data_IF_366687659102
#
_entry.id   IF_366687659102
#
_cell.length_a   1.000
_cell.length_b   1.000
_cell.length_c   1.000
_cell.angle_alpha   90.00
_cell.angle_beta   90.00
_cell.angle_gamma   90.00
#
_symmetry.space_group_name_H-M   'P 1'
#
loop_
_entity.id
_entity.type
_entity.pdbx_description
1 polymer ?
#
# COMPACT_ATOMS: atom_id res chain seq x y z
N UNK A 1 11.69 5.86 15.88
CA UNK A 1 10.70 5.37 15.06
C UNK A 1 11.01 5.03 13.94
N UNK A 2 10.97 4.16 12.81
CA UNK A 2 10.56 4.20 11.54
C UNK A 2 9.65 4.13 11.02
N UNK A 3 8.95 4.56 9.69
CA UNK A 3 7.42 4.51 9.34
C UNK A 3 8.12 4.25 7.76
N UNK A 4 6.71 3.01 6.72
CA UNK A 4 7.33 2.75 5.84
C UNK A 4 6.40 2.77 5.17
N UNK A 5 6.03 3.38 3.54
CA UNK A 5 4.61 3.82 3.41
C UNK A 5 4.75 2.99 1.95
N UNK A 6 3.52 1.94 2.10
CA UNK A 6 3.32 1.77 0.42
C UNK A 6 1.84 2.65 0.41
N UNK A 7 2.43 3.48 -0.29
CA UNK A 7 1.54 5.07 -1.59
C UNK A 7 0.02 4.35 -2.05
N UNK A 8 0.36 3.32 -2.61
CA UNK A 8 -0.83 2.82 -3.35
C UNK A 8 -1.70 2.25 -2.63
N UNK A 9 -1.72 1.75 -1.44
CA UNK A 9 -1.82 0.61 -0.55
C UNK A 9 -3.11 1.42 0.17
N UNK A 10 -2.13 2.42 0.85
CA UNK A 10 -2.69 3.46 1.47
C UNK A 10 -3.83 4.69 1.22
N UNK A 11 -3.15 5.48 -0.55
CA UNK A 11 -4.07 5.45 -1.20
C UNK A 11 -5.37 5.30 -1.70
N UNK A 12 -4.97 4.07 -1.79
CA UNK A 12 -6.48 2.74 -2.44
C UNK A 12 -7.05 2.99 -1.17
N UNK A 13 -6.88 2.62 0.36
CA UNK A 13 -7.87 2.39 1.31
C UNK A 13 -8.38 3.76 2.02
N UNK A 14 -7.83 5.07 1.50
CA UNK A 14 -8.32 6.03 1.61
C UNK A 14 -9.83 6.54 0.52
N UNK A 15 -9.15 6.29 -1.06
CA UNK A 15 -10.37 6.45 -1.76
C UNK A 15 -11.64 5.16 -1.49
N UNK A 16 -11.85 3.70 -0.85
CA UNK A 16 -12.34 2.82 -0.33
C UNK A 16 -13.45 3.77 0.56
N UNK A 17 -12.82 4.57 1.67
CA UNK A 17 -13.36 5.06 2.51
C UNK A 17 -13.86 6.89 1.91
N UNK A 18 -13.67 6.62 0.67
CA UNK A 18 -14.37 7.89 -0.19
C UNK A 18 -13.54 9.28 0.19
N UNK A 19 -12.62 9.15 0.70
CA UNK A 19 -11.77 10.44 1.09
C UNK A 19 -10.42 11.00 0.67
N UNK A 20 -9.98 11.95 0.51
CA UNK A 20 -9.06 12.37 0.19
C UNK A 20 -7.89 12.12 0.89
N UNK A 21 -6.69 11.68 0.79
CA UNK A 21 -5.92 11.18 1.57
C UNK A 21 -4.84 12.42 1.88
N UNK A 22 -4.41 12.84 3.44
CA UNK A 22 -3.69 13.68 3.82
C UNK A 22 -2.36 13.62 4.32
N UNK A 23 -1.40 13.23 3.80
CA UNK A 23 -0.30 12.98 4.25
C UNK A 23 0.19 13.80 5.45
N UNK A 24 0.22 14.81 5.85
CA UNK A 24 0.67 16.02 7.07
C UNK A 24 -0.20 15.19 8.28
N UNK A 25 -1.40 14.97 7.96
CA UNK A 25 -2.12 14.13 9.13
C UNK A 25 -2.10 13.00 9.32
N UNK A 26 -1.16 12.14 8.17
CA UNK A 26 -1.14 10.53 7.91
C UNK A 26 0.16 10.64 9.18
N UNK A 27 1.23 11.92 9.11
CA UNK A 27 2.54 11.79 9.64
C UNK A 27 2.39 11.89 10.87
N UNK A 28 1.18 13.02 11.13
CA UNK A 28 1.26 13.62 12.31
C UNK A 28 0.54 12.30 13.61
N UNK A 29 -0.23 11.74 12.74
CA UNK A 29 -1.42 11.29 13.43
C UNK A 29 -0.45 9.81 13.90
N UNK A 30 0.64 9.20 13.14
CA UNK A 30 1.44 7.93 13.13
C UNK A 30 2.81 8.44 14.15
N UNK A 31 3.35 9.49 13.57
CA UNK A 31 4.87 10.12 14.11
C UNK A 31 4.68 11.64 14.78
N UNK A 32 3.27 12.18 15.27
CA UNK A 32 3.48 13.32 15.69
C UNK A 32 3.96 13.64 17.32
N UNK A 33 3.91 14.42 17.84
CA UNK A 33 4.52 15.03 18.86
C UNK A 33 3.81 14.03 20.03
N UNK A 34 2.54 13.74 19.89
CA UNK A 34 2.03 13.26 20.69
C UNK A 34 1.80 11.95 21.62
N UNK A 35 2.12 11.35 19.94
CA UNK A 35 3.19 9.51 20.25
C UNK A 35 3.52 9.27 21.18
N UNK A 36 4.64 10.96 21.57
CA UNK A 36 5.68 10.06 23.21
C UNK A 36 7.04 9.49 22.08
N UNK A 37 6.74 9.58 20.65
CA UNK A 37 7.84 8.86 19.94
C UNK A 37 8.43 9.49 18.82
N UNK A 38 10.02 9.73 19.25
CA UNK A 38 10.40 10.63 18.10
C UNK A 38 11.03 9.79 16.75
N UNK A 39 10.20 10.38 15.84
CA UNK A 39 10.28 10.10 14.16
C UNK A 39 11.66 10.50 13.72
N UNK A 40 12.33 8.91 13.78
CA UNK A 40 13.55 9.06 12.65
C UNK A 40 13.29 9.08 11.51
N UNK A 41 12.50 8.34 10.72
CA UNK A 41 12.06 8.54 9.42
C UNK A 41 11.27 8.02 9.03
N UNK A 42 10.38 9.21 7.77
CA UNK A 42 8.90 7.97 7.11
C UNK A 42 9.64 8.03 6.24
N UNK A 43 9.51 7.12 5.17
CA UNK A 43 10.06 6.47 4.32
C UNK A 43 8.74 6.43 3.20
N UNK A 44 8.24 7.23 2.31
CA UNK A 44 7.06 6.72 0.63
C UNK A 44 7.88 6.00 0.12
N UNK A 45 7.03 4.80 -0.31
CA UNK A 45 7.64 3.79 -1.63
C UNK A 45 6.34 4.22 -2.58
N UNK A 46 6.72 4.78 -3.64
CA UNK A 46 6.00 5.41 -4.91
C UNK A 46 5.87 4.81 -6.33
N UNK A 47 4.89 3.59 -6.52
CA UNK A 47 5.14 3.38 -8.32
C UNK A 47 4.95 5.04 -9.01
N UNK A 48 6.04 5.22 -10.16
CA UNK A 48 5.75 5.69 -11.07
C UNK A 48 4.80 5.01 -12.25
N UNK A 49 3.99 5.92 -13.24
CA UNK A 49 3.25 5.35 -14.36
C UNK A 49 4.44 5.05 -15.27
N UNK A 50 4.95 3.66 -16.23
CA UNK A 50 6.22 3.86 -17.24
C UNK A 50 6.46 5.03 -17.64
N UNK A 51 7.48 5.42 -18.06
CA UNK A 51 8.09 6.21 -18.55
C UNK A 51 8.02 6.08 -20.17
N UNK A 52 6.96 5.83 -20.95
CA UNK A 52 6.39 6.08 -22.77
C UNK A 52 5.30 7.31 -22.78
N UNK A 53 5.32 7.27 -23.82
CA UNK A 53 4.49 8.33 -24.83
C UNK A 53 3.20 8.55 -24.03
N UNK A 54 2.42 7.28 -23.64
CA UNK A 54 1.01 6.73 -23.29
C UNK A 54 0.64 7.20 -22.24
N UNK A 55 1.79 7.71 -21.17
CA UNK A 55 1.46 7.87 -19.67
C UNK A 55 2.35 9.00 -19.37
N UNK A 56 2.57 10.11 -20.42
CA UNK A 56 3.24 11.39 -19.63
C UNK A 56 2.25 12.21 -19.22
N UNK A 57 1.04 12.71 -19.24
CA UNK A 57 0.55 12.90 -18.54
C UNK A 57 0.47 12.74 -16.98
N UNK A 58 -0.05 11.54 -17.11
CA UNK A 58 -0.27 10.75 -15.72
C UNK A 58 0.92 11.11 -14.74
N UNK A 59 2.32 10.55 -15.36
CA UNK A 59 3.49 10.77 -14.60
C UNK A 59 3.86 11.77 -14.45
N UNK A 60 3.58 12.30 -15.32
CA UNK A 60 3.99 14.21 -15.04
C UNK A 60 2.89 14.68 -13.43
N UNK A 61 1.55 14.38 -13.22
CA UNK A 61 1.22 14.28 -12.42
C UNK A 61 1.39 13.59 -11.21
N UNK A 62 2.19 12.60 -11.04
CA UNK A 62 2.54 11.76 -10.49
C UNK A 62 3.83 12.45 -9.49
N UNK A 63 4.86 13.28 -10.55
CA UNK A 63 6.18 13.39 -10.31
C UNK A 63 5.64 14.54 -9.62
N UNK A 64 5.07 15.69 -10.22
CA UNK A 64 4.71 16.67 -9.28
C UNK A 64 4.28 16.63 -7.69
N UNK A 65 3.79 15.34 -7.44
CA UNK A 65 3.04 14.53 -6.11
C UNK A 65 4.24 13.86 -5.40
N UNK A 66 4.94 13.53 -5.93
CA UNK A 66 6.34 13.05 -5.45
C UNK A 66 7.58 13.94 -5.20
N UNK A 67 7.67 15.38 -5.62
CA UNK A 67 8.28 16.61 -5.62
C UNK A 67 7.63 17.40 -4.75
N UNK A 68 5.99 17.20 -4.39
CA UNK A 68 5.43 18.16 -3.39
C UNK A 68 5.12 17.39 -1.87
N UNK A 69 5.49 16.07 -1.86
CA UNK A 69 6.39 14.52 -0.64
C UNK A 69 7.87 15.41 -0.01
N UNK A 70 8.37 15.58 -0.87
CA UNK A 70 9.92 15.26 -0.61
C UNK A 70 9.92 17.08 0.04
N UNK A 71 9.31 18.46 -0.44
CA UNK A 71 9.21 19.61 -0.19
C UNK A 71 8.75 19.51 1.00
N UNK A 72 7.68 18.28 1.44
CA UNK A 72 7.20 18.62 2.93
C UNK A 72 7.70 17.41 3.77
N UNK A 73 8.84 17.14 3.44
CA UNK A 73 10.03 16.63 4.57
C UNK A 73 10.07 15.19 4.15
N UNK A 74 9.14 14.25 3.43
CA UNK A 74 9.19 13.15 3.00
C UNK A 74 10.38 12.39 2.74
N UNK A 75 10.85 11.26 3.01
CA UNK A 75 11.76 10.50 2.33
C UNK A 75 10.80 9.91 1.40
N UNK A 76 11.23 9.75 -0.25
CA UNK A 76 10.51 9.38 -1.15
C UNK A 76 11.41 8.63 -1.88
N UNK A 77 11.03 7.37 -1.82
CA UNK A 77 11.78 6.14 -2.71
C UNK A 77 10.48 5.86 -3.93
N UNK A 78 11.19 5.75 -5.60
CA UNK A 78 10.60 5.65 -6.40
C UNK A 78 10.96 4.61 -7.59
N UNK A 79 9.94 3.58 -7.96
CA UNK A 79 10.19 2.77 -9.14
C UNK A 79 9.14 3.07 -10.14
N UNK A 80 10.11 3.04 -11.46
CA UNK A 80 9.22 2.94 -12.49
C UNK A 80 8.56 1.49 -12.81
N UNK A 81 7.48 2.14 -13.23
CA UNK A 81 5.96 1.34 -13.38
C UNK A 81 6.39 0.48 -14.96
N UNK A 82 6.48 -1.20 -15.13
CA UNK A 82 6.42 -1.80 -16.22
C UNK A 82 4.80 -1.62 -17.06
N UNK A 83 4.83 -1.56 -18.47
CA UNK A 83 3.72 -2.08 -19.30
C UNK A 83 3.19 -3.18 -18.63
N UNK A 84 1.73 -3.16 -18.97
CA UNK A 84 0.67 -4.42 -18.34
C UNK A 84 -0.20 -4.69 -19.23
N UNK A 85 -0.75 -5.69 -19.77
CA UNK A 85 -1.67 -5.43 -20.77
C UNK A 85 -3.07 -4.38 -20.53
N UNK A 86 -3.37 -4.40 -21.90
CA UNK A 86 -4.65 -3.60 -21.89
C UNK A 86 -4.64 -2.37 -21.38
N UNK A 87 -3.67 -1.60 -21.60
CA UNK A 87 -3.41 0.14 -21.08
C UNK A 87 -3.27 -0.23 -19.85
N UNK A 88 -2.87 -1.05 -18.93
CA UNK A 88 -2.76 -0.91 -17.64
C UNK A 88 -0.74 -0.81 -17.53
N UNK A 89 -0.63 -0.40 -16.42
CA UNK A 89 0.67 -0.54 -15.93
C UNK A 89 0.80 -1.00 -14.21
N UNK A 90 2.14 -1.87 -14.12
CA UNK A 90 2.46 -2.66 -12.47
C UNK A 90 3.27 -1.62 -12.31
N UNK A 91 3.32 -1.41 -10.88
CA UNK A 91 4.31 -0.72 -10.33
C UNK A 91 4.57 -0.83 -9.10
N UNK A 92 5.07 -2.52 -8.48
CA UNK A 92 5.27 -2.76 -7.70
C UNK A 92 6.76 -2.77 -6.79
N UNK A 93 6.54 -1.95 -5.35
CA UNK A 93 7.27 -1.57 -4.98
C UNK A 93 7.82 -2.44 -3.41
N UNK A 94 7.15 -3.48 -3.01
CA UNK A 94 7.29 -4.35 -2.14
C UNK A 94 8.73 -5.02 -2.31
N UNK A 95 8.96 -5.46 -3.06
CA UNK A 95 10.56 -5.62 -2.90
C UNK A 95 11.27 -5.21 -2.62
N UNK A 96 11.56 -3.34 -3.00
CA UNK A 96 12.39 -3.00 -2.74
C UNK A 96 12.23 -2.19 -1.09
N UNK A 97 10.90 -2.00 -1.06
CA UNK A 97 10.19 -1.84 0.58
C UNK A 97 10.69 -2.66 1.64
N UNK A 98 10.71 -3.86 1.31
CA UNK A 98 11.39 -4.95 2.13
C UNK A 98 12.83 -5.26 2.48
N UNK A 99 13.63 -5.04 1.31
CA UNK A 99 14.91 -5.05 1.20
C UNK A 99 15.12 -3.86 2.39
N UNK A 100 14.86 -2.30 1.82
CA UNK A 100 15.27 -1.29 2.50
C UNK A 100 14.57 -1.52 4.16
N UNK A 101 13.51 -2.21 4.15
CA UNK A 101 13.20 -1.92 5.43
C UNK A 101 14.16 -2.31 6.58
N UNK A 102 14.53 -3.65 6.44
CA UNK A 102 15.68 -4.35 7.10
C UNK A 102 17.00 -4.00 7.26
N UNK A 103 17.45 -2.89 6.06
CA UNK A 103 18.44 -2.28 5.99
C UNK A 103 18.83 -0.94 6.84
N UNK A 104 17.46 0.12 6.69
CA UNK A 104 17.65 0.88 7.73
C UNK A 104 17.01 0.82 9.01
N UNK A 105 16.71 -0.48 9.05
CA UNK A 105 15.89 -1.08 10.55
C UNK A 105 17.51 -1.30 11.26
N UNK A 106 18.30 -1.93 10.88
CA UNK A 106 20.11 -2.14 11.43
C UNK A 106 20.99 -1.00 11.12
N UNK A 107 20.72 -0.21 10.40
CA UNK A 107 21.49 1.27 10.41
C UNK A 107 20.84 1.92 11.34
N UNK A 108 19.76 2.01 11.24
CA UNK A 108 19.30 3.31 12.55
C UNK A 108 18.46 2.94 13.76
N UNK A 109 18.91 1.39 13.24
CA UNK A 109 18.29 0.84 14.81
C UNK A 109 16.90 1.44 15.59
N UNK A 110 15.62 1.62 14.83
CA UNK A 110 14.64 1.65 15.65
C UNK A 110 14.14 0.99 16.33
N UNK A 111 13.84 1.39 17.87
CA UNK A 111 12.81 0.30 18.38
C UNK A 111 11.37 -0.07 18.09
N UNK A 112 11.10 0.67 17.62
CA UNK A 112 9.64 0.87 16.53
C UNK A 112 9.70 0.95 15.10
N UNK A 113 9.33 -0.11 14.08
CA UNK A 113 8.69 0.36 12.82
C UNK A 113 7.40 0.27 12.72
N UNK A 114 6.67 1.34 12.24
CA UNK A 114 5.12 1.08 11.25
C UNK A 114 5.58 0.63 9.40
N UNK A 115 4.47 -0.17 9.35
CA UNK A 115 4.47 -0.75 8.35
C UNK A 115 3.08 -0.02 7.37
N UNK A 116 2.82 0.76 6.78
CA UNK A 116 2.16 1.12 6.31
C UNK A 116 0.92 0.82 5.29
N UNK A 117 0.80 -0.66 5.79
CA UNK A 117 0.12 -1.13 4.41
C UNK A 117 -0.68 -2.56 5.07
N UNK A 118 -1.30 -3.24 4.24
CA UNK A 118 -2.59 -3.78 4.20
C UNK A 118 -1.78 -5.16 3.80
N UNK A 119 -0.90 -5.31 2.96
CA UNK A 119 -0.53 -6.61 2.42
C UNK A 119 -0.06 -7.47 3.10
N UNK A 120 -0.54 -8.72 2.89
CA UNK A 120 -0.54 -10.02 3.43
C UNK A 120 1.37 -10.54 3.83
N UNK A 121 1.33 -10.30 2.36
CA UNK A 121 2.98 -10.93 2.22
C UNK A 121 3.98 -9.81 2.85
N UNK A 122 3.94 -8.74 3.37
CA UNK A 122 4.83 -7.91 4.42
C UNK A 122 4.96 -9.03 5.65
N UNK A 123 4.08 -10.51 5.83
CA UNK A 123 4.01 -10.89 7.18
C UNK A 123 4.93 -11.17 7.55
N UNK A 124 5.95 -12.07 6.41
CA UNK A 124 7.86 -12.77 6.50
C UNK A 124 8.38 -11.49 6.84
N UNK A 125 8.11 -9.65 6.33
CA UNK A 125 9.05 -9.32 6.81
C UNK A 125 8.64 -8.47 8.36
N UNK A 126 7.61 -8.64 8.86
CA UNK A 126 7.21 -8.06 10.58
C UNK A 126 8.15 -9.29 11.29
N UNK A 127 7.75 -10.59 11.04
CA UNK A 127 8.75 -11.66 11.75
C UNK A 127 10.23 -11.31 11.44
N UNK A 128 10.74 -10.78 10.63
CA UNK A 128 12.06 -10.77 10.23
C UNK A 128 12.34 -9.42 11.01
N UNK A 129 11.71 -8.31 11.31
CA UNK A 129 12.38 -7.15 12.19
C UNK A 129 12.00 -7.57 13.05
N UNK A 130 10.59 -7.96 13.89
CA UNK A 130 10.98 -8.89 14.99
C UNK A 130 11.87 -9.40 15.66
N UNK A 131 12.31 -10.44 14.76
CA UNK A 131 13.82 -11.68 15.17
C UNK A 131 15.30 -10.39 15.44
N UNK A 132 15.16 -9.31 15.06
CA UNK A 132 15.87 -8.73 15.47
C UNK A 132 15.99 -7.12 16.45
N UNK A 133 14.56 -7.74 17.31
CA UNK A 133 14.03 -6.85 18.72
C UNK A 133 13.52 -6.12 18.03
N UNK A 134 13.43 -5.33 17.00
CA UNK A 134 12.20 -4.29 16.61
C UNK A 134 10.86 -4.77 17.15
N UNK A 135 9.42 -3.39 17.60
CA UNK A 135 8.63 -3.59 17.43
C UNK A 135 7.65 -3.15 16.65
N UNK A 136 7.08 -4.07 15.70
CA UNK A 136 6.75 -4.24 14.64
C UNK A 136 5.16 -3.57 14.74
N UNK A 137 4.44 -2.18 14.06
CA UNK A 137 3.16 -2.30 14.00
C UNK A 137 2.94 -1.83 12.63
N UNK A 138 1.61 -2.13 12.73
CA UNK A 138 1.17 -2.63 11.13
C UNK A 138 -0.19 -1.25 10.97
N UNK A 139 -0.10 -0.52 10.35
CA UNK A 139 -0.96 1.19 9.92
C UNK A 139 -1.91 0.60 8.65
N UNK A 140 -3.19 0.14 8.49
CA UNK A 140 -4.25 -0.12 7.86
C UNK A 140 -5.60 0.00 8.05
N UNK A 141 -6.53 0.28 7.45
CA UNK A 141 -7.79 -0.03 7.78
C UNK A 141 -8.37 -1.48 7.79
N UNK A 142 -9.16 -1.71 9.03
CA UNK A 142 -9.19 -3.59 8.88
C UNK A 142 -9.89 -4.40 7.93
N UNK A 143 -10.74 -3.75 7.02
CA UNK A 143 -10.88 -4.06 5.57
C UNK A 143 -9.88 -4.69 4.37
N UNK A 144 -8.93 -3.80 4.80
CA UNK A 144 -7.54 -4.39 3.65
C UNK A 144 -6.53 -4.40 4.37
N UNK A 145 -6.72 -5.13 5.23
CA UNK A 145 -5.15 -5.90 6.80
C UNK A 145 -5.76 -7.39 6.32
N UNK A 146 -4.29 -8.25 5.77
CA UNK A 146 -4.28 -9.25 5.50
C UNK A 146 -3.81 -9.94 6.60
N UNK A 147 -4.69 -11.03 7.14
CA UNK A 147 -4.82 -12.05 8.00
C UNK A 147 -3.48 -12.00 8.94
N UNK A 148 -2.54 -12.82 7.68
CA UNK A 148 -1.65 -12.99 7.79
C UNK A 148 0.06 -12.42 8.43
N UNK A 149 -0.31 -10.76 8.04
CA UNK A 149 0.42 -9.47 8.76
C UNK A 149 -0.22 -9.34 9.73
N UNK A 150 -1.36 -9.11 9.96
CA UNK A 150 -2.20 -8.84 11.17
C UNK A 150 -1.66 -9.97 12.00
N UNK A 151 -1.23 -11.04 12.29
CA UNK A 151 -0.41 -12.25 13.47
C UNK A 151 0.71 -11.90 13.55
N UNK A 152 1.34 -11.89 12.39
CA UNK A 152 3.11 -11.36 12.56
C UNK A 152 3.21 -10.18 13.03
N UNK A 153 2.34 -8.60 13.33
CA UNK A 153 2.68 -7.90 13.86
C UNK A 153 2.73 -7.53 15.54
N UNK A 154 3.48 -6.94 16.22
CA UNK A 154 3.15 -6.86 17.38
C UNK A 154 1.61 -5.57 18.05
N UNK A 155 1.24 -4.97 16.66
CA UNK A 155 0.41 -4.34 16.81
C UNK A 155 -0.48 -3.91 15.62
N UNK A 156 -1.61 -3.33 15.81
CA UNK A 156 -2.24 -2.55 14.31
C UNK A 156 -2.85 -1.47 14.82
N UNK A 157 -2.60 -0.34 13.97
CA UNK A 157 -3.13 0.63 13.93
C UNK A 157 -4.45 0.78 13.11
N UNK A 158 -5.49 1.04 13.55
CA UNK A 158 -6.74 1.51 12.49
C UNK A 158 -6.36 2.64 12.23
N UNK A 159 -6.66 3.13 11.07
CA UNK A 159 -6.79 4.10 9.79
C UNK A 159 -7.88 4.30 9.45
N UNK A 160 -8.94 3.66 9.66
CA UNK A 160 -10.05 4.12 9.52
C UNK A 160 -10.78 5.73 10.28
N UNK A 161 -10.53 5.49 11.56
CA UNK A 161 -11.24 7.03 12.03
C UNK A 161 -9.71 8.04 11.64
N UNK A 162 -8.90 8.27 11.53
CA UNK A 162 -8.44 8.92 10.90
C UNK A 162 -8.89 9.46 9.45
N UNK A 163 -8.71 8.77 8.68
CA UNK A 163 -9.19 8.61 7.21
C UNK A 163 -10.54 9.13 7.12
N UNK A 164 -11.92 9.06 8.31
CA UNK A 164 -12.98 9.88 8.71
C UNK A 164 -12.70 11.72 8.73
N UNK A 165 -11.62 12.27 9.39
CA UNK A 165 -11.14 13.40 9.49
C UNK A 165 -10.64 14.00 8.24
N UNK A 166 -10.81 13.44 6.73
CA UNK A 166 -9.86 13.60 5.59
C UNK A 166 -10.94 15.04 4.77
N UNK A 167 -10.52 15.34 4.10
CA UNK A 167 -11.60 16.53 3.34
C UNK A 167 -12.38 14.99 2.30
N UNK A 168 -13.10 15.36 2.30
CA UNK A 168 -14.63 13.93 1.21
C UNK A 168 -13.96 14.63 -0.51
N UNK A 169 -13.41 13.78 -1.15
CA UNK A 169 -13.46 13.98 -2.58
C UNK A 169 -14.53 13.61 -3.23
N UNK A 170 -15.52 14.98 -3.48
CA UNK A 170 -16.27 14.64 -4.64
C UNK A 170 -15.70 14.11 -5.62
N UNK A 171 -16.00 13.43 -6.06
CA UNK A 171 -14.99 12.45 -7.06
C UNK A 171 -16.13 13.09 -8.19
N UNK A 172 -15.45 13.40 -9.64
CA UNK A 172 -15.90 13.67 -10.56
C UNK A 172 -16.13 12.35 -11.69
N UNK A 173 -17.90 12.52 -11.86
CA UNK A 173 -18.37 11.22 -11.94
C UNK A 173 -17.75 11.25 -13.29
N UNK A 174 -16.65 10.93 -13.74
CA UNK A 174 -15.96 10.09 -15.14
C UNK A 174 -14.59 9.57 -14.97
N UNK A 175 -14.37 7.97 -14.66
CA UNK A 175 -13.60 7.23 -14.77
C UNK A 175 -14.60 6.12 -15.07
N UNK A 176 -13.94 4.81 -15.44
CA UNK A 176 -15.06 3.66 -16.13
C UNK A 176 -14.41 2.93 -15.37
N UNK A 177 -14.99 2.19 -14.70
CA UNK A 177 -15.07 1.16 -13.53
C UNK A 177 -14.62 -0.77 -14.08
N UNK A 178 -12.81 -0.58 -13.41
CA UNK A 178 -12.54 -2.01 -13.98
C UNK A 178 -13.02 -2.25 -12.42
N UNK A 179 -14.33 -3.02 -12.89
CA UNK A 179 -14.74 -3.67 -11.59
C UNK A 179 -14.38 -5.57 -11.90
N UNK A 180 -13.23 -5.97 -11.47
CA UNK A 180 -12.80 -7.37 -11.73
C UNK A 180 -14.89 -7.90 -11.52
N UNK A 181 -14.82 -8.72 -12.24
CA UNK A 181 -16.16 -10.05 -12.88
C UNK A 181 -16.05 -10.75 -11.98
N UNK A 182 -16.89 -11.26 -11.23
CA UNK A 182 -16.69 -12.41 -10.46
C UNK A 182 -16.69 -13.68 -11.56
N UNK A 183 -15.57 -14.54 -10.81
CA UNK A 183 -15.10 -15.85 -11.71
C UNK A 183 -16.48 -16.76 -11.83
N UNK A 184 -17.20 -17.11 -12.74
CA UNK A 184 -17.82 -18.25 -12.46
C UNK A 184 -17.31 -19.26 -12.88
N UNK A 185 -17.54 -20.37 -11.93
CA UNK A 185 -17.10 -21.81 -11.30
C UNK A 185 -18.25 -22.47 -12.93
N UNK A 186 -17.26 -22.83 -14.09
CA UNK A 186 -18.11 -24.11 -15.13
C UNK A 186 -18.10 -25.31 -14.00
N UNK A 187 -19.28 -25.66 -14.27
CA UNK A 187 -19.46 -26.90 -13.50
C UNK A 187 -19.29 -27.95 -14.89
N UNK A 188 -18.27 -28.41 -14.68
CA UNK A 188 -18.23 -29.53 -16.03
C UNK A 188 -19.98 -30.70 -15.57
N UNK A 189 -20.68 -30.22 -16.98
CA UNK A 189 -21.61 -31.13 -16.76
C UNK A 189 -21.17 -32.19 -17.89
N UNK A 190 -20.72 -33.75 -16.84
CA UNK A 190 -20.47 -35.00 -17.64
C UNK A 190 -21.65 -35.36 -18.31
N UNK A 191 -21.49 -35.32 -19.54
CA UNK A 191 -22.50 -36.20 -20.55
C UNK A 191 -22.14 -37.64 -21.04
N UNK A 192 -23.22 -38.73 -20.05
CA UNK A 192 -22.97 -39.67 -20.54
C UNK A 192 -23.33 -40.12 -21.96
N UNK A 193 -22.60 -41.31 -22.77
CA UNK A 193 -23.31 -41.78 -23.68
C UNK A 193 -23.83 -42.83 -23.59
N UNK A 194 -24.99 -42.62 -24.59
CA UNK A 194 -26.13 -43.73 -24.36
C UNK A 194 -25.70 -44.54 -25.44
N UNK A 195 -25.56 -45.94 -24.87
CA UNK A 195 -25.48 -47.12 -25.71
C UNK A 195 -26.90 -47.53 -26.46
N UNK A 196 -26.88 -47.55 -27.46
CA UNK A 196 -28.08 -48.47 -28.41
C UNK A 196 -27.88 -49.46 -28.26
N UNK A 197 -28.52 -50.66 -27.95
CA UNK A 197 -28.14 -52.24 -28.82
C UNK A 197 -28.80 -52.22 -30.04
N UNK A 198 -27.96 -53.15 -30.85
CA UNK A 198 -28.16 -54.14 -32.42
C UNK A 198 -28.61 -53.22 -33.24
#
# INVERSE_FOLDING_TARGET
MLVLVDESNVGSSARTAGRGLDWLKLRDSLAGPDTGRDLIEMVVYAGLPPAIPVWQEERDKKNKFVHWLRSNGFMVVTKDGSPAEEGHYKANVDVMMAIDAVELSLEMRPDVVILVTGDADFAYLAVRLRRHGIRVEVASVAQNLGQALKSAANNVIDLAPLFRTFEIKMQDVTAPTSAAAPRQRQQQVRRRPRFRPI
#
